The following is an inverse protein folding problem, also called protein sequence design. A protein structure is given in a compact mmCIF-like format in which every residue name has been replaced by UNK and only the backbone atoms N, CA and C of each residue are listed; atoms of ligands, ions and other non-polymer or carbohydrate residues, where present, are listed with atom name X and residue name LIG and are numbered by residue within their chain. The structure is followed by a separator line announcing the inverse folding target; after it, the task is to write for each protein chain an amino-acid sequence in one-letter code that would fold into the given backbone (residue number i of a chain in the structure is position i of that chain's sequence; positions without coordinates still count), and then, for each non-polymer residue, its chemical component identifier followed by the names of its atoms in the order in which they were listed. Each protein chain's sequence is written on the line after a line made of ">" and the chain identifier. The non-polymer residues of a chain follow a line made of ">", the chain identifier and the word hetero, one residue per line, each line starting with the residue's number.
data_IF_453608997583
#
_entry.id   IF_453608997583
#
_cell.length_a   1.000
_cell.length_b   1.000
_cell.length_c   1.000
_cell.angle_alpha   90.00
_cell.angle_beta   90.00
_cell.angle_gamma   90.00
#
_symmetry.space_group_name_H-M   'P 1'
#
loop_
_entity.id
_entity.type
_entity.pdbx_description
1 polymer ?
#
# COMPACT_ATOMS: atom_id res chain seq x y z
N UNK A 1 -18.67 16.38 -11.78
CA UNK A 1 -17.85 16.18 -10.97
C UNK A 1 -16.69 14.97 -11.11
N UNK A 2 -15.44 15.01 -10.31
CA UNK A 2 -14.79 13.89 -11.22
C UNK A 2 -15.13 12.43 -10.38
N UNK A 3 -15.57 12.77 -9.17
CA UNK A 3 -16.29 11.84 -8.58
C UNK A 3 -17.04 10.43 -9.46
N UNK A 4 -17.63 11.07 -10.50
CA UNK A 4 -18.60 10.06 -11.75
C UNK A 4 -17.61 9.72 -12.62
N UNK A 5 -16.23 9.73 -12.51
CA UNK A 5 -15.27 8.74 -13.03
C UNK A 5 -14.46 7.46 -12.32
N UNK A 6 -15.06 7.87 -11.01
CA UNK A 6 -14.71 6.79 -9.90
C UNK A 6 -15.41 5.46 -10.00
N UNK A 7 -14.87 4.24 -10.63
CA UNK A 7 -15.57 3.32 -11.46
C UNK A 7 -15.31 1.85 -10.23
N UNK A 8 -13.95 1.92 -10.02
CA UNK A 8 -13.42 1.02 -9.31
C UNK A 8 -12.26 1.52 -8.21
N UNK A 9 -11.96 2.71 -8.10
CA UNK A 9 -10.79 3.27 -7.06
C UNK A 9 -11.56 3.78 -6.30
N UNK A 10 -11.84 3.88 -4.87
CA UNK A 10 -11.91 4.98 -4.20
C UNK A 10 -11.46 5.29 -3.07
N UNK A 11 -10.69 6.33 -3.18
CA UNK A 11 -9.75 6.38 -2.52
C UNK A 11 -10.19 6.91 -1.12
N UNK A 12 -9.65 5.96 -0.21
CA UNK A 12 -10.38 6.42 1.07
C UNK A 12 -8.90 6.68 2.31
N UNK A 13 -9.06 7.31 3.66
CA UNK A 13 -8.12 7.58 4.38
C UNK A 13 -8.44 6.09 5.15
N UNK A 14 -6.61 5.35 5.27
CA UNK A 14 -6.93 4.51 6.15
C UNK A 14 -6.80 4.33 7.48
N UNK A 15 -8.01 3.84 8.13
CA UNK A 15 -8.00 3.44 9.48
C UNK A 15 -7.96 2.71 10.16
N UNK A 16 -7.03 1.64 9.42
CA UNK A 16 -6.90 0.10 10.07
C UNK A 16 -7.20 -0.99 9.40
N UNK A 17 -6.31 -2.50 9.75
CA UNK A 17 -6.58 -3.18 8.73
C UNK A 17 -7.83 -3.94 9.23
N UNK A 18 -7.62 -3.78 10.76
CA UNK A 18 -9.24 -4.39 11.08
C UNK A 18 -10.29 -3.58 10.60
N UNK A 19 -10.84 -2.31 10.74
CA UNK A 19 -11.10 -1.78 9.86
C UNK A 19 -11.57 -2.06 8.48
N UNK A 20 -10.68 -2.08 7.82
CA UNK A 20 -10.45 -2.12 5.99
C UNK A 20 -11.20 -3.70 6.34
N UNK A 21 -10.83 -4.86 6.98
CA UNK A 21 -11.41 -5.93 6.99
C UNK A 21 -13.19 -6.23 7.12
N UNK A 22 -13.34 -5.54 8.44
CA UNK A 22 -14.47 -5.37 8.68
C UNK A 22 -15.53 -4.94 7.72
N UNK A 23 -15.06 -4.11 7.24
CA UNK A 23 -15.91 -2.92 5.86
C UNK A 23 -16.09 -3.91 5.08
N UNK A 24 -14.87 -4.51 4.21
CA UNK A 24 -14.88 -5.72 3.22
C UNK A 24 -15.61 -5.24 2.05
N UNK A 25 -14.71 -3.64 1.70
CA UNK A 25 -15.22 -2.67 0.46
C UNK A 25 -13.83 -3.09 -0.63
N UNK A 26 -14.16 -3.85 -1.26
CA UNK A 26 -12.82 -3.98 -2.69
C UNK A 26 -12.29 -3.03 -3.54
N UNK A 27 -13.57 -1.88 -3.91
CA UNK A 27 -13.41 -0.92 -4.47
C UNK A 27 -12.60 0.34 -3.78
N UNK A 28 -12.60 0.12 -2.17
CA UNK A 28 -11.49 0.95 -1.14
C UNK A 28 -10.01 0.87 -1.23
N UNK A 29 -9.35 2.05 -1.38
CA UNK A 29 -7.96 2.04 -1.86
C UNK A 29 -7.61 2.94 -0.44
N UNK A 30 -6.07 2.57 -0.27
CA UNK A 30 -5.29 3.74 0.27
C UNK A 30 -4.22 3.75 0.21
N UNK A 31 -3.71 5.23 0.36
CA UNK A 31 -2.44 5.42 -0.04
C UNK A 31 -1.28 5.71 1.17
N UNK A 32 0.09 5.77 1.17
CA UNK A 32 0.82 5.37 2.11
C UNK A 32 2.25 5.96 1.85
N UNK A 33 2.99 6.81 2.25
CA UNK A 33 4.32 6.94 2.21
C UNK A 33 5.03 6.00 2.17
N UNK A 34 6.06 6.26 1.47
CA UNK A 34 7.29 4.67 1.88
C UNK A 34 7.53 4.55 3.07
N UNK A 35 7.81 5.56 4.15
CA UNK A 35 8.23 5.51 5.44
C UNK A 35 7.26 4.51 6.11
N UNK A 36 6.11 4.98 5.72
CA UNK A 36 4.36 4.50 6.54
C UNK A 36 4.44 3.01 5.64
N UNK A 37 4.25 2.69 4.56
CA UNK A 37 4.31 1.47 4.11
C UNK A 37 5.12 0.07 4.58
N UNK A 38 6.89 0.94 4.61
CA UNK A 38 7.84 -0.01 5.31
C UNK A 38 7.51 0.18 6.61
N UNK A 39 7.15 0.67 7.35
CA UNK A 39 6.48 0.89 8.65
C UNK A 39 5.97 -0.26 9.07
N UNK A 40 4.92 -0.46 7.89
CA UNK A 40 3.84 -1.90 8.08
C UNK A 40 4.64 -2.98 7.41
N UNK A 41 5.21 -2.95 6.59
CA UNK A 41 6.00 -4.20 6.36
C UNK A 41 6.88 -4.60 7.16
N UNK A 42 6.98 -4.16 8.23
CA UNK A 42 8.36 -4.03 9.42
C UNK A 42 7.11 -5.01 10.58
N UNK A 43 6.32 -4.47 10.94
CA UNK A 43 5.64 -4.82 12.03
C UNK A 43 3.87 -5.32 12.11
N UNK A 44 3.51 -5.46 10.68
CA UNK A 44 2.10 -5.94 10.77
C UNK A 44 2.01 -6.34 8.77
N UNK A 45 3.41 -7.61 8.56
CA UNK A 45 3.57 -7.50 7.43
C UNK A 45 2.31 -8.48 7.03
N UNK A 46 1.97 -9.42 7.68
CA UNK A 46 0.56 -10.46 7.51
C UNK A 46 -0.47 -9.96 7.02
N UNK A 47 -0.53 -8.54 8.15
CA UNK A 47 -2.13 -7.86 8.02
C UNK A 47 -1.75 -7.00 6.88
N UNK A 48 -0.85 -6.31 6.19
CA UNK A 48 -0.56 -5.84 5.26
C UNK A 48 -0.90 -6.72 3.79
N UNK A 49 -0.35 -8.20 3.63
CA UNK A 49 -0.47 -8.83 2.77
C UNK A 49 -1.54 -9.47 2.65
N UNK A 50 -2.41 -9.40 3.55
CA UNK A 50 -3.96 -9.93 3.80
C UNK A 50 -4.88 -8.56 3.24
N UNK A 51 -4.41 -7.45 3.32
CA UNK A 51 -4.69 -6.20 3.22
C UNK A 51 -4.94 -6.27 1.34
N UNK A 52 -3.82 -6.53 1.15
CA UNK A 52 -3.55 -6.22 -0.53
C UNK A 52 -3.91 -7.34 -1.50
N UNK A 53 -5.06 -8.29 -0.40
CA UNK A 53 -5.06 -9.35 -1.10
C UNK A 53 -6.60 -8.93 -1.81
N UNK A 54 -7.33 -7.89 -1.15
CA UNK A 54 -8.74 -7.83 -1.36
C UNK A 54 -9.03 -6.02 -1.92
N UNK A 55 -8.10 -5.34 -1.39
CA UNK A 55 -8.12 -3.62 -1.54
C UNK A 55 -6.41 -3.43 -2.24
N UNK A 56 -6.67 -2.30 -2.70
CA UNK A 56 -5.33 -1.62 -3.36
C UNK A 56 -4.72 -0.65 -2.74
N UNK A 57 -3.41 -1.31 -2.03
CA UNK A 57 -2.55 0.16 -1.68
C UNK A 57 -1.93 0.85 -2.86
N UNK A 58 -1.74 1.90 -2.82
CA UNK A 58 -0.82 2.81 -3.20
C UNK A 58 0.68 3.35 -2.36
N UNK A 59 1.62 3.33 -3.16
CA UNK A 59 2.78 3.16 -2.52
C UNK A 59 3.60 4.89 -3.19
N UNK A 60 3.61 6.30 -2.46
CA UNK A 60 4.53 7.27 -3.19
C UNK A 60 6.02 7.59 -2.59
N UNK A 61 6.75 8.09 -3.25
CA UNK A 61 7.96 8.38 -2.89
C UNK A 61 7.87 9.32 -1.59
N UNK A 62 8.88 9.25 -0.95
CA UNK A 62 8.96 10.51 -0.24
C UNK A 62 9.35 11.62 -0.80
N UNK A 63 8.64 13.34 -0.65
CA UNK A 63 8.99 14.54 -1.61
C UNK A 63 10.45 14.97 -2.06
N UNK A 64 11.25 14.14 -1.17
CA UNK A 64 12.37 14.40 -0.60
C UNK A 64 13.53 13.77 -1.68
N UNK A 65 13.29 13.24 -2.90
CA UNK A 65 14.13 12.91 -4.08
C UNK A 65 13.49 13.56 -4.81
N UNK A 66 15.14 15.10 -5.27
CA UNK A 66 14.66 15.64 -6.35
C UNK A 66 15.45 15.27 -7.50
N UNK A 67 15.74 13.64 -7.40
CA UNK A 67 15.90 12.86 -8.56
C UNK A 67 14.73 11.82 -8.70
N UNK A 68 14.55 11.57 -9.75
CA UNK A 68 13.32 10.84 -10.38
C UNK A 68 14.10 9.48 -10.30
N UNK A 69 14.71 8.78 -9.10
CA UNK A 69 15.12 7.84 -9.21
C UNK A 69 13.92 6.81 -8.56
N UNK A 70 14.11 5.36 -9.25
CA UNK A 70 12.85 4.78 -9.47
C UNK A 70 13.59 3.24 -8.92
N UNK A 71 12.94 2.89 -7.57
CA UNK A 71 13.35 1.73 -6.82
C UNK A 71 13.27 0.23 -7.84
N UNK A 72 13.35 -0.41 -7.95
CA UNK A 72 14.42 -1.88 -8.34
C UNK A 72 13.33 -2.47 -7.83
N UNK A 73 12.62 -3.39 -8.29
CA UNK A 73 11.13 -4.39 -7.50
C UNK A 73 11.62 -5.81 -7.30
N UNK A 74 13.01 -5.53 -7.74
CA UNK A 74 13.51 -6.97 -7.26
C UNK A 74 14.20 -7.36 -6.23
N UNK A 75 14.41 -6.45 -5.32
CA UNK A 75 15.45 -6.95 -4.01
C UNK A 75 14.06 -7.72 -2.98
N UNK A 76 12.92 -7.88 -3.31
CA UNK A 76 11.83 -8.79 -2.39
C UNK A 76 12.18 -10.41 -2.59
N UNK A 77 12.86 -10.44 -3.26
CA UNK A 77 12.85 -11.94 -3.16
C UNK A 77 14.27 -13.03 -3.61
N UNK A 78 15.30 -12.58 -3.08
CA UNK A 78 16.70 -12.93 -3.39
C UNK A 78 17.23 -13.07 -1.65
N UNK A 79 17.07 -12.26 -0.68
CA UNK A 79 17.17 -12.20 0.38
C UNK A 79 16.51 -13.06 1.51
N UNK A 80 16.06 -13.91 1.25
CA UNK A 80 15.77 -15.36 2.00
C UNK A 80 16.16 -16.54 1.78
N UNK A 81 17.08 -16.24 0.83
CA UNK A 81 18.21 -18.13 0.45
C UNK A 81 19.14 -17.97 0.76
N UNK A 82 20.02 -16.97 1.15
CA UNK A 82 21.58 -16.84 1.38
C UNK A 82 21.35 -16.54 3.27
N UNK A 83 21.19 -17.02 4.09
CA UNK A 83 21.67 -16.75 5.83
C UNK A 83 21.54 -18.50 5.79
#
# INVERSE_FOLDING_TARGET
>A
LLSSLVNYTHPVKFSGFDVAEMNNLHFHMSSFSESTGLGYLKQSAPEFVNYNKRQLSRIYPKGARVDSSNFLPQVRHIDQITG
#
